data_IF_957113326745
#
_entry.id   IF_957113326745
#
_cell.length_a   1.000
_cell.length_b   1.000
_cell.length_c   1.000
_cell.angle_alpha   90.00
_cell.angle_beta   90.00
_cell.angle_gamma   90.00
#
_symmetry.space_group_name_H-M   'P 1'
#
loop_
_entity.id
_entity.type
_entity.pdbx_description
1 polymer ?
#
# COMPACT_ATOMS: atom_id res chain seq x y z
N UNK A 1 -25.38 10.34 11.70
CA UNK A 1 -26.07 10.97 10.62
C UNK A 1 -25.78 10.03 9.37
N UNK A 2 -24.44 9.99 8.97
CA UNK A 2 -24.57 9.16 7.46
C UNK A 2 -24.55 7.63 7.81
N UNK A 3 -24.45 7.06 9.09
CA UNK A 3 -24.41 5.77 9.16
C UNK A 3 -25.89 5.12 9.69
N UNK A 4 -26.76 6.42 9.95
CA UNK A 4 -28.31 5.91 10.38
C UNK A 4 -28.80 5.72 9.24
N UNK A 5 -28.29 6.39 8.24
CA UNK A 5 -29.09 6.92 6.40
C UNK A 5 -28.35 5.71 5.66
N UNK A 6 -27.66 4.68 6.25
CA UNK A 6 -27.01 3.79 5.08
C UNK A 6 -26.25 3.84 4.31
N UNK A 7 -25.60 6.05 4.58
CA UNK A 7 -24.18 5.70 3.79
C UNK A 7 -23.00 5.61 3.53
N UNK A 8 -22.86 5.01 5.02
CA UNK A 8 -21.63 4.57 5.53
C UNK A 8 -21.91 3.08 6.22
N UNK A 9 -20.93 2.13 6.05
CA UNK A 9 -20.87 0.71 6.96
C UNK A 9 -19.66 0.76 7.41
N UNK A 10 -19.67 0.66 8.80
CA UNK A 10 -19.12 -0.29 9.83
C UNK A 10 -18.29 -1.05 9.49
N UNK A 11 -19.20 -2.03 9.34
CA UNK A 11 -18.73 -3.65 9.29
C UNK A 11 -17.86 -4.32 8.82
N UNK A 12 -17.07 -3.33 7.69
CA UNK A 12 -15.58 -4.02 6.98
C UNK A 12 -15.03 -2.37 7.25
N UNK A 13 -13.70 -2.03 7.83
CA UNK A 13 -13.22 -1.02 8.02
C UNK A 13 -11.73 -1.42 6.66
N UNK A 14 -11.68 -0.65 6.04
CA UNK A 14 -10.03 -0.62 5.34
C UNK A 14 -9.38 0.28 6.17
N UNK A 15 -7.93 0.13 6.49
CA UNK A 15 -7.19 0.75 6.83
C UNK A 15 -5.60 1.46 5.93
N UNK A 16 -5.18 2.30 5.86
CA UNK A 16 -3.88 2.41 5.26
C UNK A 16 -3.53 3.44 5.57
N UNK A 17 -1.87 3.43 5.80
CA UNK A 17 -1.29 4.92 5.78
C UNK A 17 -0.49 5.38 5.03
N UNK A 18 -0.63 7.17 4.51
CA UNK A 18 -0.20 7.66 3.18
C UNK A 18 1.41 8.30 3.74
N UNK A 19 2.31 8.06 3.39
CA UNK A 19 3.43 9.46 3.37
C UNK A 19 3.16 10.06 2.67
N UNK A 20 2.71 11.92 3.41
CA UNK A 20 3.21 12.99 2.45
C UNK A 20 4.72 13.64 2.83
N UNK A 21 5.27 13.76 1.99
CA UNK A 21 6.61 14.51 2.08
C UNK A 21 6.72 15.70 2.14
N UNK A 22 7.23 16.15 2.63
CA UNK A 22 7.83 17.67 3.35
C UNK A 22 8.92 18.51 2.86
N UNK A 23 8.59 19.39 1.87
CA UNK A 23 9.64 19.90 0.90
C UNK A 23 9.83 21.51 1.24
N UNK A 24 9.32 21.93 2.78
CA UNK A 24 9.11 22.83 3.28
C UNK A 24 10.94 23.24 3.53
N UNK A 25 11.34 24.48 4.23
CA UNK A 25 12.71 24.54 5.51
C UNK A 25 12.33 24.44 6.69
N UNK A 26 11.47 23.91 7.34
CA UNK A 26 11.49 23.36 8.43
C UNK A 26 11.12 22.36 8.92
N UNK A 27 12.06 21.96 10.50
CA UNK A 27 12.50 20.76 11.01
C UNK A 27 11.20 19.66 11.20
N UNK A 28 11.21 18.75 10.22
CA UNK A 28 9.81 17.97 10.60
C UNK A 28 10.42 16.49 11.00
N UNK A 29 10.35 15.87 11.45
CA UNK A 29 10.33 14.30 11.20
C UNK A 29 10.20 13.54 10.33
N UNK A 30 11.27 12.90 10.29
CA UNK A 30 11.32 12.14 9.28
C UNK A 30 11.17 10.62 9.12
N UNK A 31 10.46 10.32 8.06
CA UNK A 31 9.97 8.86 8.22
C UNK A 31 10.27 8.25 7.22
N UNK A 32 10.36 6.72 7.22
CA UNK A 32 10.62 5.93 5.72
C UNK A 32 9.94 5.87 4.16
N UNK A 33 10.05 6.04 3.57
CA UNK A 33 9.67 6.49 2.47
C UNK A 33 9.75 5.37 1.66
N UNK A 34 8.79 4.32 1.84
CA UNK A 34 8.89 2.63 0.92
C UNK A 34 9.18 2.43 -0.72
N UNK A 35 9.00 3.85 -1.14
CA UNK A 35 9.18 3.71 -2.55
C UNK A 35 10.62 4.10 -2.99
N UNK A 36 11.04 5.58 -2.39
CA UNK A 36 12.42 5.66 -2.25
C UNK A 36 13.55 4.88 -1.63
N UNK A 37 13.08 3.94 -0.39
CA UNK A 37 13.54 3.40 0.61
C UNK A 37 14.89 4.18 1.73
N UNK A 38 14.08 5.61 1.44
CA UNK A 38 15.35 6.40 2.03
C UNK A 38 14.45 7.23 3.33
N UNK A 39 14.87 7.86 4.17
CA UNK A 39 14.26 8.54 5.29
C UNK A 39 14.05 9.94 4.54
N UNK A 40 12.88 10.37 4.88
CA UNK A 40 12.55 11.74 4.22
C UNK A 40 11.53 12.78 5.36
N UNK A 41 11.91 13.43 5.36
CA UNK A 41 10.90 14.71 5.91
C UNK A 41 9.77 14.48 5.76
N UNK A 42 8.45 14.61 6.61
CA UNK A 42 6.95 14.52 6.36
C UNK A 42 6.02 13.54 7.32
N UNK A 43 5.13 13.57 7.57
CA UNK A 43 4.14 13.02 8.00
C UNK A 43 3.53 12.24 7.49
N UNK A 44 2.66 10.96 8.47
CA UNK A 44 2.15 10.30 8.14
C UNK A 44 0.50 10.17 8.36
N UNK A 45 -0.06 9.80 7.14
CA UNK A 45 -1.58 10.23 7.52
C UNK A 45 -2.48 8.50 7.41
N UNK A 46 -3.12 8.67 8.22
CA UNK A 46 -4.04 7.36 8.20
C UNK A 46 -5.77 7.47 7.93
N UNK A 47 -5.99 7.18 7.15
CA UNK A 47 -7.12 6.63 6.68
C UNK A 47 -7.93 4.92 6.57
N UNK A 48 -9.32 5.67 7.04
CA UNK A 48 -9.67 4.52 7.40
C UNK A 48 -10.75 4.77 6.48
N UNK A 49 -11.49 3.70 5.29
CA UNK A 49 -12.76 3.64 4.37
C UNK A 49 -13.57 2.38 4.83
N UNK A 50 -14.74 2.48 4.46
CA UNK A 50 -15.85 1.56 4.43
C UNK A 50 -15.69 0.97 3.33
N UNK A 51 -16.41 -0.73 3.41
CA UNK A 51 -16.57 -1.41 1.89
C UNK A 51 -16.81 -0.59 0.43
N UNK A 52 -17.76 0.82 0.61
CA UNK A 52 -17.87 1.38 -0.76
C UNK A 52 -16.76 1.91 -0.90
N UNK A 53 -15.71 2.75 -0.25
CA UNK A 53 -14.63 3.51 -0.16
C UNK A 53 -14.66 4.93 0.73
N UNK A 54 -16.16 5.28 1.05
CA UNK A 54 -16.49 5.97 1.79
C UNK A 54 -15.17 6.13 2.76
N UNK A 55 -14.25 7.48 3.06
CA UNK A 55 -13.30 7.80 4.42
C UNK A 55 -14.39 8.09 5.74
N UNK A 56 -14.30 7.40 6.45
CA UNK A 56 -15.00 7.51 7.85
C UNK A 56 -14.34 7.84 8.68
N UNK A 57 -12.98 7.85 8.51
CA UNK A 57 -12.09 8.78 9.91
C UNK A 57 -10.50 8.64 9.18
N UNK A 58 -9.71 10.19 9.44
CA UNK A 58 -8.85 10.30 8.87
C UNK A 58 -7.64 11.06 10.18
N UNK A 59 -6.29 10.42 10.10
CA UNK A 59 -5.55 11.15 10.79
C UNK A 59 -4.13 11.51 10.64
N UNK A 60 -3.60 12.32 11.17
CA UNK A 60 -2.30 12.98 10.85
C UNK A 60 -1.37 12.51 12.44
N UNK A 61 -0.53 11.65 11.68
CA UNK A 61 0.57 11.41 12.83
C UNK A 61 1.62 12.26 12.56
N UNK A 62 2.46 12.27 13.26
CA UNK A 62 3.89 13.07 13.45
C UNK A 62 4.86 12.25 14.10
N UNK A 63 5.69 11.78 13.12
CA UNK A 63 6.74 10.72 13.68
C UNK A 63 6.02 9.31 12.51
N UNK A 64 6.91 8.23 12.91
CA UNK A 64 6.31 6.82 12.73
C UNK A 64 4.62 6.55 13.02
N UNK A 65 4.27 6.85 12.04
CA UNK A 65 2.48 6.59 12.80
C UNK A 65 2.28 5.46 13.10
N UNK A 66 1.19 5.26 14.16
CA UNK A 66 1.15 4.13 14.91
C UNK A 66 -0.46 3.34 14.47
N UNK A 67 -0.77 2.88 13.65
CA UNK A 67 -1.65 2.07 12.80
C UNK A 67 -2.37 1.31 14.04
N UNK A 68 -1.80 0.72 14.90
CA UNK A 68 -1.81 -0.60 16.13
C UNK A 68 -3.17 0.26 16.83
N UNK A 69 -2.79 1.23 17.25
CA UNK A 69 -3.26 1.99 18.06
C UNK A 69 -4.65 3.11 17.69
N UNK A 70 -4.76 3.08 16.52
CA UNK A 70 -5.93 3.59 15.85
C UNK A 70 -6.62 2.47 15.63
N UNK A 71 -6.40 1.53 14.96
CA UNK A 71 -6.69 -0.12 14.79
C UNK A 71 -7.71 0.14 16.59
N UNK A 72 -7.29 -0.01 17.52
CA UNK A 72 -7.66 -0.30 18.45
C UNK A 72 -8.50 0.76 19.00
N UNK A 73 -8.50 1.98 19.62
CA UNK A 73 -9.00 3.31 19.39
C UNK A 73 -10.23 3.62 18.96
N UNK A 74 -10.38 2.95 17.73
CA UNK A 74 -11.63 3.34 16.72
C UNK A 74 -12.22 1.93 16.37
N UNK A 75 -12.04 0.55 17.09
CA UNK A 75 -12.49 -0.56 17.30
C UNK A 75 -13.38 -0.26 18.40
N UNK A 76 -13.07 0.09 19.31
CA UNK A 76 -13.91 0.53 20.77
C UNK A 76 -14.61 1.52 20.64
N UNK A 77 -14.56 2.86 20.05
CA UNK A 77 -15.57 3.74 19.38
C UNK A 77 -16.73 3.43 18.65
N UNK A 78 -15.80 2.54 17.61
CA UNK A 78 -17.04 2.01 16.53
C UNK A 78 -18.34 0.70 17.27
N UNK A 79 -17.60 0.02 17.90
CA UNK A 79 -17.93 -1.10 18.53
C UNK A 79 -19.42 -0.46 19.66
N UNK A 80 -19.54 0.81 19.98
CA UNK A 80 -20.68 1.15 21.06
C UNK A 80 -21.72 1.60 19.99
N UNK A 81 -21.19 1.98 18.61
CA UNK A 81 -22.15 2.36 17.32
C UNK A 81 -22.65 1.12 17.00
N UNK A 82 -22.13 0.17 16.87
CA UNK A 82 -22.62 -1.18 16.13
C UNK A 82 -22.90 -2.30 17.27
N UNK A 83 -23.56 -1.37 18.46
CA UNK A 83 -24.35 -2.13 19.54
C UNK A 83 -23.53 -3.67 19.54
N UNK A 84 -22.26 -3.27 20.05
CA UNK A 84 -21.29 -4.32 21.11
C UNK A 84 -20.63 -5.23 20.34
N UNK A 85 -20.55 -5.10 18.80
CA UNK A 85 -19.92 -5.74 18.11
C UNK A 85 -19.02 -5.08 17.06
N UNK A 86 -17.60 -5.35 17.54
CA UNK A 86 -16.55 -4.49 16.75
C UNK A 86 -16.26 -4.45 15.38
N UNK A 87 -16.33 -3.29 14.17
CA UNK A 87 -15.90 -3.87 13.09
C UNK A 87 -15.25 -4.72 12.56
N UNK A 88 -14.84 -4.75 11.77
CA UNK A 88 -13.81 -6.33 10.99
C UNK A 88 -12.36 -5.16 10.38
N UNK A 89 -11.27 -4.74 10.71
CA UNK A 89 -10.22 -3.93 10.40
C UNK A 89 -9.48 -4.90 9.42
N UNK A 90 -9.78 -4.46 7.78
CA UNK A 90 -8.96 -4.99 6.54
C UNK A 90 -7.50 -4.45 6.74
N UNK A 91 -6.43 -4.83 6.85
CA UNK A 91 -5.41 -4.04 7.50
C UNK A 91 -4.21 -4.72 6.26
N UNK A 92 -2.64 -4.12 5.79
CA UNK A 92 -1.87 -4.65 5.65
C UNK A 92 -0.53 -5.23 6.44
N UNK A 93 0.22 -5.88 5.74
CA UNK A 93 1.42 -6.71 6.34
C UNK A 93 1.74 -5.80 7.21
N UNK A 94 1.90 -4.52 7.56
CA UNK A 94 2.28 -3.80 8.72
C UNK A 94 1.94 -4.03 10.19
N UNK A 95 0.37 -4.83 10.26
CA UNK A 95 0.10 -5.16 11.07
C UNK A 95 0.62 -6.57 11.89
N UNK A 96 1.52 -6.83 10.90
CA UNK A 96 1.94 -8.54 10.98
C UNK A 96 3.16 -8.06 12.28
N UNK A 97 2.71 -8.94 13.34
CA UNK A 97 3.69 -9.44 14.75
C UNK A 97 2.89 -10.35 16.05
N UNK A 98 3.48 -11.13 16.51
CA UNK A 98 2.58 -11.59 17.80
C UNK A 98 1.96 -10.42 18.73
N UNK A 99 2.91 -9.87 19.11
CA UNK A 99 2.52 -8.66 19.66
C UNK A 99 1.36 -7.70 19.46
N UNK A 100 1.77 -7.08 18.51
CA UNK A 100 0.34 -6.57 17.91
C UNK A 100 -1.27 -7.19 17.55
N UNK A 101 -0.90 -8.70 17.37
CA UNK A 101 -2.42 -9.37 17.46
C UNK A 101 -2.50 -9.61 19.03
N UNK A 102 -2.11 -10.05 19.68
CA UNK A 102 -2.26 -9.61 20.88
C UNK A 102 -2.89 -8.34 22.04
N UNK A 103 -1.90 -7.83 21.56
CA UNK A 103 -2.84 -5.90 21.92
C UNK A 103 -4.38 -5.96 21.56
N UNK A 104 -4.46 -6.19 20.01
CA UNK A 104 -6.07 -6.32 19.23
C UNK A 104 -6.79 -7.23 19.28
N UNK A 105 -6.28 -8.08 20.49
CA UNK A 105 -7.18 -9.58 20.99
C UNK A 105 -8.94 -8.85 21.03
N UNK A 106 -9.16 -7.92 21.69
CA UNK A 106 -10.59 -6.93 21.48
C UNK A 106 -11.45 -6.73 20.80
N UNK A 107 -10.13 -6.43 19.58
CA UNK A 107 -10.74 -5.63 18.11
C UNK A 107 -10.92 -7.44 17.20
N UNK A 108 -11.63 -6.83 15.67
CA UNK A 108 -11.81 -7.70 14.59
C UNK A 108 -10.90 -7.50 13.54
N UNK A 109 -9.93 -8.28 13.34
CA UNK A 109 -8.72 -7.84 11.84
C UNK A 109 -8.77 -8.92 11.28
N UNK A 110 -8.00 -8.61 10.42
CA UNK A 110 -7.91 -9.45 9.02
C UNK A 110 -6.45 -8.97 8.38
N UNK A 111 -5.34 -9.61 7.98
CA UNK A 111 -4.32 -9.02 7.41
C UNK A 111 -3.25 -10.14 6.76
N UNK A 112 -2.45 -9.60 5.79
CA UNK A 112 -1.87 -10.75 5.21
C UNK A 112 -0.69 -11.76 6.07
N UNK A 113 -0.63 -12.42 6.16
CA UNK A 113 0.75 -13.72 6.30
C UNK A 113 2.01 -13.41 6.18
N UNK A 114 3.25 -12.74 6.73
CA UNK A 114 4.10 -12.51 6.75
C UNK A 114 5.04 -13.68 6.50
N UNK A 115 6.01 -13.91 5.64
CA UNK A 115 6.86 -15.05 5.69
C UNK A 115 6.34 -16.54 5.74
N UNK A 116 5.25 -16.18 4.62
CA UNK A 116 4.64 -17.58 4.51
C UNK A 116 5.36 -18.32 4.04
N UNK A 117 5.59 -19.84 4.55
CA UNK A 117 6.51 -20.64 3.74
C UNK A 117 5.40 -21.32 2.24
N UNK A 118 6.18 -20.74 1.22
CA UNK A 118 5.63 -21.02 0.22
C UNK A 118 5.66 -21.96 -0.40
N UNK A 119 6.81 -23.12 -0.10
CA UNK A 119 6.72 -24.12 -0.31
C UNK A 119 5.90 -25.07 -0.05
N UNK A 120 5.59 -24.87 1.19
CA UNK A 120 4.81 -25.67 2.22
C UNK A 120 2.82 -25.51 1.49
N UNK A 121 2.90 -24.35 1.22
CA UNK A 121 1.63 -23.65 0.49
C UNK A 121 1.16 -24.03 -0.65
N UNK A 122 2.04 -24.08 -1.40
CA UNK A 122 2.23 -24.87 -2.69
C UNK A 122 2.35 -26.35 -3.12
N UNK A 123 2.51 -27.01 -1.78
CA UNK A 123 2.54 -28.46 -1.60
C UNK A 123 0.64 -29.21 -1.21
N UNK A 124 0.35 -27.81 -0.51
CA UNK A 124 -0.92 -28.40 -0.26
C UNK A 124 -2.29 -28.76 -1.57
N UNK A 125 -2.60 -30.00 -1.23
CA UNK A 125 -3.32 -31.10 -2.20
C UNK A 125 -4.70 -30.10 -2.29
N UNK A 126 -4.86 -30.39 -3.69
CA UNK A 126 -6.21 -29.46 -4.35
C UNK A 126 -7.51 -29.66 -2.96
N UNK A 127 -7.68 -31.10 -2.75
CA UNK A 127 -8.72 -31.68 -2.06
C UNK A 127 -9.03 -31.05 -0.87
N UNK A 128 -7.97 -30.10 0.12
CA UNK A 128 -7.77 -29.31 1.09
C UNK A 128 -9.07 -27.75 0.82
N UNK A 129 -9.24 -27.52 -0.70
CA UNK A 129 -9.84 -26.01 -1.01
C UNK A 129 -11.10 -26.21 -1.14
N UNK A 130 -12.01 -26.40 0.10
CA UNK A 130 -13.34 -26.96 -0.17
C UNK A 130 -14.46 -25.65 -0.52
N UNK A 131 -13.72 -24.73 -0.21
CA UNK A 131 -14.68 -23.34 -0.71
C UNK A 131 -14.15 -22.24 -1.91
N UNK A 132 -15.25 -21.86 -2.56
CA UNK A 132 -14.95 -20.90 -3.60
C UNK A 132 -15.49 -19.53 -3.26
N UNK A 133 -15.01 -19.03 -4.36
CA UNK A 133 -15.06 -17.14 -4.33
C UNK A 133 -14.47 -17.01 -5.61
N UNK A 134 -15.83 -16.48 -6.46
CA UNK A 134 -15.33 -15.51 -7.63
C UNK A 134 -15.23 -13.58 -7.42
N UNK A 135 -14.44 -13.43 -7.89
CA UNK A 135 -14.26 -11.89 -8.31
C UNK A 135 -13.77 -11.90 -9.76
N UNK A 136 -14.25 -10.55 -9.92
CA UNK A 136 -14.06 -10.22 -11.31
C UNK A 136 -13.40 -11.07 -12.67
N UNK A 137 -14.02 -12.05 -12.71
CA UNK A 137 -14.16 -13.42 -13.65
C UNK A 137 -12.49 -14.55 -13.44
N UNK A 138 -12.15 -14.14 -12.00
CA UNK A 138 -11.34 -14.81 -11.80
C UNK A 138 -11.63 -15.95 -10.52
N UNK A 139 -11.14 -17.21 -10.54
CA UNK A 139 -11.84 -18.32 -9.50
C UNK A 139 -11.07 -18.08 -8.50
N UNK A 140 -11.24 -18.26 -7.43
CA UNK A 140 -10.63 -18.72 -6.11
C UNK A 140 -10.78 -19.88 -5.44
N UNK A 141 -10.16 -20.58 -4.87
CA UNK A 141 -10.24 -22.04 -4.33
C UNK A 141 -9.64 -21.09 -2.92
N UNK A 142 -10.79 -21.94 -1.43
CA UNK A 142 -9.78 -21.38 0.09
C UNK A 142 -9.89 -22.97 0.57
N UNK A 143 -8.76 -23.08 1.72
CA UNK A 143 -8.40 -23.64 2.47
C UNK A 143 -8.15 -22.82 3.99
N UNK A 144 -8.86 -23.56 4.88
CA UNK A 144 -8.97 -22.87 6.12
C UNK A 144 -8.75 -23.78 7.31
N UNK A 145 -6.99 -23.08 8.07
CA UNK A 145 -6.84 -23.87 9.09
C UNK A 145 -6.94 -23.00 10.50
N UNK A 146 -6.37 -23.63 11.34
CA UNK A 146 -5.85 -22.92 12.58
C UNK A 146 -4.23 -23.15 12.82
N UNK A 147 -4.05 -21.79 13.34
CA UNK A 147 -2.37 -21.69 13.36
C UNK A 147 -1.92 -20.68 14.23
N UNK A 148 -0.68 -21.61 15.15
CA UNK A 148 -0.30 -20.75 16.20
C UNK A 148 0.99 -19.88 16.06
N UNK A 149 0.77 -19.16 16.30
CA UNK A 149 2.31 -18.30 15.35
C UNK A 149 2.87 -17.39 17.05
N UNK A 150 4.05 -18.11 17.09
CA UNK A 150 5.19 -17.31 18.23
C UNK A 150 5.86 -16.33 17.98
N UNK A 151 6.36 -15.46 19.11
CA UNK A 151 7.70 -14.25 19.17
C UNK A 151 8.81 -14.70 19.72
N UNK A 152 9.73 -14.18 19.39
CA UNK A 152 11.45 -14.65 19.99
C UNK A 152 11.04 -14.72 21.60
N UNK A 153 9.97 -14.02 22.21
CA UNK A 153 9.77 -14.29 24.04
C UNK A 153 9.15 -15.12 24.27
N UNK A 154 8.20 -15.74 22.70
CA UNK A 154 7.85 -17.09 24.21
C UNK A 154 6.21 -17.01 23.49
N UNK A 155 5.60 -15.37 24.11
CA UNK A 155 4.47 -15.14 23.68
C UNK A 155 3.74 -15.89 22.23
N UNK A 156 2.39 -16.69 22.46
CA UNK A 156 1.38 -16.72 21.78
C UNK A 156 0.58 -17.13 20.98
N UNK A 157 -0.15 -16.73 20.01
CA UNK A 157 -1.76 -16.80 19.90
C UNK A 157 -1.97 -17.22 18.58
N UNK A 158 -3.27 -17.91 18.64
CA UNK A 158 -3.83 -18.94 17.97
C UNK A 158 -4.46 -18.20 17.06
N UNK A 159 -4.65 -18.41 15.63
CA UNK A 159 -5.05 -17.35 14.64
C UNK A 159 -6.12 -18.27 13.38
N UNK A 160 -6.89 -17.98 13.07
CA UNK A 160 -7.27 -18.38 11.77
C UNK A 160 -6.56 -18.07 10.55
N UNK A 161 -6.08 -19.16 9.87
CA UNK A 161 -5.64 -19.13 8.41
C UNK A 161 -5.87 -19.55 7.47
N UNK A 162 -6.44 -18.86 6.44
CA UNK A 162 -6.96 -18.77 4.89
C UNK A 162 -6.04 -18.69 4.06
N UNK A 163 -5.84 -19.83 3.22
CA UNK A 163 -5.08 -19.93 2.27
C UNK A 163 -6.45 -19.73 0.84
N UNK A 164 -5.72 -18.71 -0.37
CA UNK A 164 -6.84 -18.32 -0.98
C UNK A 164 -5.56 -18.87 -2.25
N UNK A 165 -6.28 -19.91 -3.00
CA UNK A 165 -5.70 -20.08 -4.36
C UNK A 165 -6.22 -19.53 -5.54
N UNK A 166 -5.48 -18.43 -6.08
CA UNK A 166 -5.85 -17.53 -7.42
C UNK A 166 -5.47 -18.67 -8.81
N UNK A 167 -6.67 -19.61 -9.32
CA UNK A 167 -6.41 -20.41 -9.95
C UNK A 167 -6.08 -19.73 -11.36
N UNK A 168 -6.03 -19.03 -11.60
CA UNK A 168 -5.40 -18.20 -13.08
C UNK A 168 -3.91 -18.38 -12.80
N UNK A 169 -3.65 -17.20 -11.57
CA UNK A 169 -2.30 -17.53 -11.27
C UNK A 169 -1.64 -18.27 -10.86
N UNK A 170 -1.90 -19.23 -10.67
CA UNK A 170 -1.43 -20.28 -9.68
C UNK A 170 -0.89 -19.35 -8.53
N UNK A 171 -1.46 -18.44 -7.96
CA UNK A 171 -0.48 -17.56 -6.62
C UNK A 171 -1.39 -18.55 -5.29
N UNK A 172 -1.18 -18.34 -4.51
CA UNK A 172 -1.24 -18.71 -2.73
C UNK A 172 -0.96 -17.90 -1.66
N UNK A 173 -1.57 -16.65 -1.96
CA UNK A 173 -1.29 -15.57 -0.57
C UNK A 173 -1.94 -16.43 0.39
N UNK A 174 -1.44 -16.00 1.73
CA UNK A 174 -2.16 -16.27 3.13
C UNK A 174 -2.69 -14.99 4.13
N UNK A 175 -4.08 -15.22 4.47
CA UNK A 175 -4.91 -13.99 5.09
C UNK A 175 -4.76 -14.65 6.17
N UNK A 176 -4.86 -14.15 7.92
CA UNK A 176 -4.56 -14.64 8.82
C UNK A 176 -5.48 -13.20 9.75
N UNK A 177 -6.57 -13.86 10.09
CA UNK A 177 -7.52 -13.42 11.08
C UNK A 177 -7.51 -13.85 12.81
N UNK A 178 -8.00 -12.90 13.98
CA UNK A 178 -8.98 -13.53 14.95
C UNK A 178 -10.21 -13.14 14.90
N UNK A 179 -10.75 -12.88 13.85
CA UNK A 179 -12.43 -13.12 13.63
C UNK A 179 -12.74 -14.28 13.49
N UNK A 180 -14.12 -14.15 14.19
CA UNK A 180 -15.29 -15.57 14.42
C UNK A 180 -16.48 -15.57 14.18
N UNK A 181 -16.76 -14.17 13.74
CA UNK A 181 -18.49 -13.59 12.78
C UNK A 181 -18.44 -13.92 12.07
N UNK A 182 -17.36 -13.84 10.77
CA UNK A 182 -17.31 -13.62 9.26
C UNK A 182 -16.60 -15.13 8.89
N UNK A 183 -17.25 -15.78 8.13
CA UNK A 183 -17.45 -17.13 7.03
C UNK A 183 -15.61 -16.52 6.56
N UNK A 184 -15.24 -17.69 5.89
CA UNK A 184 -13.84 -17.74 5.44
C UNK A 184 -14.32 -16.94 4.11
N UNK A 185 -15.10 -17.18 3.30
CA UNK A 185 -15.06 -16.40 1.91
C UNK A 185 -15.81 -15.09 2.20
N UNK A 186 -16.41 -14.67 3.16
CA UNK A 186 -16.54 -13.45 3.26
C UNK A 186 -14.81 -12.66 3.49
N UNK A 187 -14.24 -13.35 4.50
CA UNK A 187 -13.04 -12.93 5.23
C UNK A 187 -11.87 -12.87 3.72
N UNK A 188 -12.03 -13.47 2.89
CA UNK A 188 -11.14 -13.88 1.73
C UNK A 188 -11.38 -12.62 0.97
N UNK A 189 -12.93 -12.59 0.38
CA UNK A 189 -13.35 -11.47 -0.23
C UNK A 189 -12.86 -9.83 0.25
N UNK A 190 -12.79 -9.75 1.72
CA UNK A 190 -12.64 -8.41 2.47
C UNK A 190 -11.05 -8.72 1.91
N UNK A 191 -10.22 -9.13 2.49
CA UNK A 191 -8.44 -9.38 1.94
C UNK A 191 -8.37 -8.82 0.38
N UNK A 192 -9.19 -9.57 -0.53
CA UNK A 192 -8.60 -9.72 -2.14
C UNK A 192 -9.08 -7.84 -2.72
N UNK A 193 -10.38 -7.66 -2.15
CA UNK A 193 -11.05 -6.47 -2.13
C UNK A 193 -10.07 -5.36 -1.72
N UNK A 194 -9.28 -5.00 -0.48
CA UNK A 194 -8.51 -4.44 0.04
C UNK A 194 -7.80 -4.04 -1.31
N UNK A 195 -6.87 -4.70 -1.93
CA UNK A 195 -6.22 -3.72 -3.21
C UNK A 195 -6.84 -2.69 -4.13
N UNK A 196 -8.36 -3.30 -4.66
CA UNK A 196 -8.58 -2.52 -5.48
C UNK A 196 -9.52 -1.18 -5.12
N UNK A 197 -9.76 -0.98 -3.90
CA UNK A 197 -10.70 -0.20 -2.84
C UNK A 197 -9.62 0.98 -2.55
N UNK A 198 -8.67 0.59 -1.54
CA UNK A 198 -7.85 1.61 -1.14
C UNK A 198 -7.03 2.28 -1.84
N UNK A 199 -6.16 1.15 -3.14
CA UNK A 199 -5.52 1.92 -3.60
C UNK A 199 -6.41 2.73 -5.18
N UNK A 200 -7.08 2.23 -5.66
CA UNK A 200 -8.58 3.76 -6.05
C UNK A 200 -8.69 4.65 -5.43
N UNK A 201 -9.20 4.37 -4.44
CA UNK A 201 -9.66 5.57 -3.34
C UNK A 201 -8.57 6.90 -3.13
N UNK A 202 -7.06 6.37 -2.70
CA UNK A 202 -5.91 7.32 -2.79
C UNK A 202 -5.91 7.64 -3.95
N UNK A 203 -5.78 7.41 -5.83
CA UNK A 203 -5.73 7.45 -6.33
C UNK A 203 -6.74 8.86 -7.04
N UNK A 204 -7.86 8.07 -7.01
CA UNK A 204 -9.18 9.38 -6.65
C UNK A 204 -8.89 10.69 -5.61
N UNK A 205 -8.73 10.40 -4.89
CA UNK A 205 -8.39 11.44 -4.09
C UNK A 205 -7.27 12.10 -4.33
N UNK A 206 -5.92 11.58 -4.73
CA UNK A 206 -4.80 12.60 -5.20
C UNK A 206 -5.16 13.10 -6.89
N UNK A 207 -5.51 12.61 -7.34
CA UNK A 207 -6.30 13.40 -8.50
C UNK A 207 -7.53 14.38 -8.69
N UNK A 208 -7.98 14.13 -7.07
CA UNK A 208 -9.50 15.24 -7.65
C UNK A 208 -8.70 16.21 -6.10
N UNK A 209 -8.11 16.17 -4.89
CA UNK A 209 -8.10 16.70 -3.79
C UNK A 209 -6.76 17.58 -3.84
N UNK A 210 -5.62 16.70 -5.01
CA UNK A 210 -4.59 16.90 -4.50
C UNK A 210 -3.29 16.92 -2.94
N UNK A 211 -4.10 15.66 -2.71
CA UNK A 211 -3.48 15.27 -1.29
C UNK A 211 -2.34 14.98 -1.10
N UNK A 212 -1.15 14.92 -2.27
CA UNK A 212 -0.06 14.85 -1.99
C UNK A 212 1.04 16.08 -2.27
N UNK A 213 -0.23 17.23 -2.03
CA UNK A 213 0.23 18.39 -1.63
C UNK A 213 0.19 18.77 -0.45
N UNK A 214 2.00 18.78 -0.01
CA UNK A 214 1.78 19.97 1.43
C UNK A 214 2.52 21.15 1.24
N UNK A 215 0.78 22.04 1.42
CA UNK A 215 1.74 23.81 1.26
C UNK A 215 1.93 23.91 2.80
N UNK A 216 3.81 24.29 2.42
CA UNK A 216 4.46 25.21 3.24
C UNK A 216 3.50 25.85 4.19
N UNK A 217 3.70 26.50 5.35
CA UNK A 217 3.01 26.96 6.67
C UNK A 217 2.66 27.63 6.14
N UNK A 218 3.36 28.64 4.89
CA UNK A 218 2.61 30.37 4.07
C UNK A 218 1.93 29.15 3.00
N UNK A 219 0.49 29.50 3.03
CA UNK A 219 -0.38 30.15 1.75
C UNK A 219 -0.53 31.16 1.52
N UNK A 220 0.00 32.13 1.05
CA UNK A 220 -0.27 33.03 -0.06
C UNK A 220 -1.28 32.93 -0.68
N UNK A 221 -2.53 33.79 -0.42
CA UNK A 221 -2.99 33.75 -1.95
C UNK A 221 -2.54 34.38 -2.83
N UNK A 222 -2.65 34.03 -4.42
CA UNK A 222 -1.98 34.63 -5.47
C UNK A 222 -3.25 35.02 -6.44
N UNK A 223 -2.75 36.03 -6.72
CA UNK A 223 -3.91 36.35 -7.82
C UNK A 223 -4.14 35.30 -8.86
N UNK A 224 -5.36 35.06 -9.29
CA UNK A 224 -5.78 33.98 -10.51
C UNK A 224 -5.24 34.47 -11.78
N UNK A 225 -4.75 35.35 -11.48
CA UNK A 225 -3.88 35.49 -13.03
C UNK A 225 -2.65 35.29 -13.45
N UNK A 226 -2.26 34.33 -12.59
CA UNK A 226 -0.95 34.08 -12.14
C UNK A 226 -0.61 33.48 -13.17
N UNK A 227 0.41 33.48 -14.30
CA UNK A 227 1.25 32.72 -15.69
C UNK A 227 1.69 31.63 -15.00
N UNK A 228 0.73 30.40 -15.01
CA UNK A 228 1.05 28.85 -14.77
C UNK A 228 2.34 28.33 -15.55
N UNK A 229 3.27 27.63 -15.90
CA UNK A 229 4.18 27.09 -16.56
C UNK A 229 3.05 25.78 -17.49
N UNK A 230 3.12 25.86 -18.79
CA UNK A 230 2.74 25.28 -19.89
C UNK A 230 2.58 23.82 -19.62
N UNK A 231 1.82 23.01 -19.05
CA UNK A 231 1.98 21.54 -19.06
C UNK A 231 2.41 20.93 -20.04
N UNK A 232 2.96 21.37 -21.89
CA UNK A 232 3.34 21.34 -22.39
C UNK A 232 5.10 21.58 -22.70
N UNK A 233 5.02 22.48 -21.35
CA UNK A 233 7.10 22.85 -21.49
C UNK A 233 7.29 21.64 -20.76
N UNK A 234 6.71 21.42 -19.79
CA UNK A 234 7.30 20.29 -18.59
C UNK A 234 7.52 19.15 -19.56
N UNK A 235 6.88 18.63 -20.63
CA UNK A 235 6.42 17.88 -21.38
C UNK A 235 8.16 17.65 -22.09
N UNK A 236 8.21 19.20 -23.08
CA UNK A 236 9.29 19.35 -23.91
C UNK A 236 10.82 19.55 -22.82
N UNK A 237 10.20 19.39 -21.80
CA UNK A 237 11.85 19.61 -20.52
C UNK A 237 12.18 18.59 -20.77
N UNK A 238 11.45 17.59 -20.17
CA UNK A 238 11.74 16.43 -20.03
C UNK A 238 12.22 15.78 -21.57
N UNK A 239 11.78 15.54 -22.37
CA UNK A 239 12.05 15.21 -24.08
C UNK A 239 13.77 15.36 -24.08
N UNK A 240 14.22 17.06 -24.50
CA UNK A 240 15.32 17.28 -24.08
C UNK A 240 16.34 17.29 -23.59
N UNK A 241 16.12 16.55 -22.36
CA UNK A 241 16.79 16.15 -20.82
C UNK A 241 17.18 14.59 -21.61
N UNK A 242 16.16 13.82 -21.85
CA UNK A 242 16.45 12.59 -22.42
C UNK A 242 17.11 12.79 -23.90
N UNK A 243 16.85 13.99 -25.02
CA UNK A 243 17.90 13.71 -26.27
C UNK A 243 19.55 14.06 -25.57
N UNK A 244 19.67 15.08 -24.01
CA UNK A 244 20.95 14.93 -23.94
C UNK A 244 21.40 14.22 -23.25
N UNK A 245 20.94 13.48 -22.72
CA UNK A 245 21.35 11.89 -22.32
C UNK A 245 21.92 11.04 -23.15
N UNK A 246 21.50 10.81 -24.41
CA UNK A 246 21.54 10.33 -25.43
C UNK A 246 22.56 10.66 -26.40
N UNK A 247 22.96 11.79 -26.43
CA UNK A 247 24.03 12.75 -26.83
C UNK A 247 25.39 12.41 -26.56
N UNK A 248 25.08 12.36 -24.66
CA UNK A 248 26.44 12.10 -24.01
C UNK A 248 26.48 11.07 -24.12
N UNK A 249 25.37 9.89 -24.14
CA UNK A 249 25.74 7.95 -24.47
C UNK A 249 26.62 8.13 -25.43
N UNK A 250 26.45 8.68 -26.82
CA UNK A 250 26.75 8.81 -28.18
C UNK A 250 28.42 9.06 -27.78
N UNK A 251 28.37 10.77 -27.68
CA UNK A 251 29.93 10.94 -27.59
C UNK A 251 30.81 10.24 -26.36
N UNK A 252 30.53 9.43 -25.08
CA UNK A 252 31.30 8.15 -24.51
C UNK A 252 31.84 7.48 -25.38
N UNK A 253 30.54 6.54 -25.94
CA UNK A 253 30.83 5.87 -27.16
C UNK A 253 31.72 5.55 -28.32
N UNK A 254 31.50 7.33 -29.10
CA UNK A 254 32.76 7.80 -30.37
C UNK A 254 34.01 7.60 -29.23
N UNK A 255 34.08 8.54 -28.33
CA UNK A 255 35.52 8.77 -27.89
C UNK A 255 36.08 7.32 -26.87
N UNK A 256 35.43 6.19 -26.65
CA UNK A 256 35.70 5.23 -26.51
C UNK A 256 36.05 4.15 -27.46
N UNK A 257 36.25 4.45 -28.86
CA UNK A 257 36.81 3.62 -29.82
C UNK A 257 38.12 4.16 -30.36
N UNK A 258 38.44 3.18 -30.38
CA UNK A 258 40.05 3.53 -31.20
C UNK A 258 40.28 4.06 -32.31
N UNK A 259 41.01 5.45 -32.07
CA UNK A 259 41.20 5.64 -33.37
C UNK A 259 42.45 4.75 -34.14
N UNK A 260 42.26 4.46 -35.53
CA UNK A 260 42.75 3.61 -36.53
C UNK A 260 43.84 4.82 -37.29
N UNK A 261 45.36 4.02 -37.43
CA UNK A 261 45.78 5.41 -37.92
C UNK A 261 46.53 4.51 -39.64
N UNK A 262 46.48 4.70 -40.64
CA UNK A 262 47.59 4.21 -41.75
C UNK A 262 48.70 4.23 -41.38
N UNK A 263 49.83 3.40 -42.46
CA UNK A 263 50.88 3.37 -41.84
C UNK A 263 51.84 4.65 -42.27
N UNK A 264 51.17 5.38 -42.62
CA UNK A 264 51.98 6.44 -43.43
C UNK A 264 51.33 7.60 -42.02
N UNK A 265 50.94 7.44 -40.82
CA UNK A 265 50.56 8.25 -39.70
C UNK A 265 48.98 8.58 -39.57
N UNK A 266 48.66 8.62 -41.02
CA UNK A 266 46.95 9.41 -41.15
C UNK A 266 45.76 8.41 -40.32
N UNK A 267 45.24 9.47 -40.11
CA UNK A 267 43.81 8.86 -39.89
C UNK A 267 43.34 8.19 -40.63
N UNK A 268 42.96 6.89 -40.56
CA UNK A 268 41.79 5.88 -41.35
C UNK A 268 40.26 6.72 -41.11
N UNK A 269 40.36 7.17 -42.98
CA UNK A 269 38.37 7.33 -42.95
C UNK A 269 37.33 6.16 -42.85
N UNK A 270 37.80 5.43 -42.40
CA UNK A 270 36.58 4.37 -42.28
C UNK A 270 36.84 3.45 -40.60
N UNK A 271 37.63 4.30 -39.97
CA UNK A 271 37.44 3.29 -38.67
C UNK A 271 36.24 3.54 -38.02
N UNK A 272 35.11 3.53 -38.26
CA UNK A 272 33.87 2.91 -37.73
C UNK A 272 33.60 1.70 -37.10
#
# INVERSE_FOLDING_TARGET
AQITKGLVSLWYLFIDGHFIGYTGKEKVHKNYHTQSREMHPGQNEMYIHDWSGCIVYFEIQEGKGDMVEVIRSKSAEYKEIMNGIPPLFVVDRELWGVKNFKYLSDCRFVTWEKNTDIKAVKSLDDKYFDKYLRINDINYQLHETSRTYKDIKGNSIELRRIVIWNTKTNTRPVAVTNDTYEDTVSIARAMLNRWGKSENSFKHMGNRTNMQYNPALDVTEKSANQRVYNPEHAKFKKEIAQIKKQIVSVERNLGCKPIRFNKDGSVRKNSS
#
